data_IF_006965409102
#
_entry.id   IF_006965409102
#
_cell.length_a   1.000
_cell.length_b   1.000
_cell.length_c   1.000
_cell.angle_alpha   90.00
_cell.angle_beta   90.00
_cell.angle_gamma   90.00
#
_symmetry.space_group_name_H-M   'P 1'
#
loop_
_entity.id
_entity.type
_entity.pdbx_description
1 polymer ?
#
# COMPACT_ATOMS: atom_id res chain seq x y z
N UNK A 1 -9.73 -9.01 -24.00
CA UNK A 1 -9.42 -8.14 -22.55
C UNK A 1 -9.22 -6.87 -23.08
N UNK A 2 -9.46 -5.71 -21.58
CA UNK A 2 -8.82 -4.59 -21.82
C UNK A 2 -7.17 -4.65 -21.33
N UNK A 3 -6.86 -3.73 -21.93
CA UNK A 3 -5.34 -3.88 -22.07
C UNK A 3 -5.15 -3.24 -20.41
N UNK A 4 -3.98 -3.44 -19.86
CA UNK A 4 -3.76 -2.61 -18.17
C UNK A 4 -3.05 -1.36 -18.52
N UNK A 5 -3.74 -0.28 -17.86
CA UNK A 5 -3.33 1.11 -18.07
C UNK A 5 -2.11 1.46 -16.87
N UNK A 6 -0.91 1.82 -17.42
CA UNK A 6 0.08 1.90 -16.13
C UNK A 6 0.80 3.35 -15.98
N UNK A 7 1.35 4.17 -15.02
CA UNK A 7 2.36 5.26 -14.79
C UNK A 7 3.09 4.73 -14.42
N UNK A 8 4.21 5.53 -14.42
CA UNK A 8 5.27 5.38 -13.93
C UNK A 8 6.22 6.39 -13.74
N UNK A 9 6.35 7.06 -12.73
CA UNK A 9 7.24 7.68 -11.68
C UNK A 9 8.54 7.60 -11.60
N UNK A 10 9.66 7.91 -12.34
CA UNK A 10 11.17 7.59 -11.93
C UNK A 10 12.20 8.47 -12.27
N UNK A 11 13.01 9.12 -11.59
CA UNK A 11 14.00 10.12 -12.38
C UNK A 11 15.20 9.84 -13.25
N UNK A 12 15.21 8.36 -12.86
CA UNK A 12 16.33 7.68 -13.49
C UNK A 12 15.87 7.13 -14.73
N UNK A 13 16.41 8.03 -16.33
CA UNK A 13 15.75 7.47 -17.04
C UNK A 13 15.64 5.95 -17.39
N UNK A 14 17.53 5.14 -17.00
CA UNK A 14 17.94 4.27 -17.32
C UNK A 14 17.02 3.16 -16.70
N UNK A 15 16.43 3.48 -15.21
CA UNK A 15 15.35 2.53 -14.30
C UNK A 15 14.13 2.41 -15.00
N UNK A 16 13.52 3.69 -15.43
CA UNK A 16 12.11 3.86 -16.12
C UNK A 16 12.19 3.06 -16.93
N UNK A 17 12.87 3.22 -18.14
CA UNK A 17 12.84 2.23 -19.36
C UNK A 17 12.95 0.70 -19.29
N UNK A 18 13.88 0.21 -18.06
CA UNK A 18 13.86 -1.05 -17.85
C UNK A 18 12.26 -1.78 -17.30
N UNK A 19 11.92 -0.17 -16.46
CA UNK A 19 10.43 -1.10 -15.82
C UNK A 19 9.60 -0.97 -16.70
N UNK A 20 9.50 0.04 -17.50
CA UNK A 20 8.53 -0.26 -18.94
C UNK A 20 8.36 -0.82 -20.07
N UNK A 21 10.03 -1.68 -20.43
CA UNK A 21 10.38 -2.85 -21.02
C UNK A 21 9.91 -3.61 -20.37
N UNK A 22 10.50 -4.06 -19.18
CA UNK A 22 9.70 -5.14 -18.33
C UNK A 22 8.30 -5.47 -18.82
N UNK A 23 7.46 -4.24 -18.24
CA UNK A 23 6.01 -4.69 -17.99
C UNK A 23 5.55 -4.84 -19.23
N UNK A 24 5.80 -4.12 -20.33
CA UNK A 24 5.41 -4.70 -21.91
C UNK A 24 5.54 -5.90 -22.61
N UNK A 25 7.07 -6.58 -21.88
CA UNK A 25 7.60 -8.20 -22.20
C UNK A 25 6.28 -9.07 -21.33
N UNK A 26 5.59 -8.78 -20.20
CA UNK A 26 4.77 -10.07 -19.32
C UNK A 26 3.52 -9.25 -18.98
N UNK A 27 2.82 -7.85 -19.57
CA UNK A 27 1.53 -8.15 -19.49
C UNK A 27 1.07 -6.83 -21.25
N UNK A 28 -0.40 -7.19 -21.57
CA UNK A 28 -0.70 -6.52 -22.03
C UNK A 28 -1.41 -5.12 -21.87
N UNK A 29 -0.49 -4.10 -22.09
CA UNK A 29 -0.53 -2.60 -21.36
C UNK A 29 -0.22 -1.91 -22.08
N UNK A 30 -0.32 -0.23 -21.47
CA UNK A 30 0.01 0.77 -22.00
C UNK A 30 0.29 1.33 -20.96
N UNK A 31 1.30 2.29 -20.94
CA UNK A 31 2.11 3.15 -20.28
C UNK A 31 1.51 4.52 -20.96
N UNK A 32 0.47 5.27 -19.96
CA UNK A 32 -0.19 6.58 -20.16
C UNK A 32 0.46 7.56 -19.77
N UNK A 33 1.12 7.40 -18.90
CA UNK A 33 2.18 8.38 -18.28
C UNK A 33 3.28 7.89 -17.62
N UNK A 34 4.26 8.78 -17.53
CA UNK A 34 5.78 8.31 -17.60
C UNK A 34 6.78 9.70 -17.32
N UNK A 35 7.12 9.84 -16.49
CA UNK A 35 7.86 11.33 -16.11
C UNK A 35 9.02 10.88 -14.89
N UNK A 36 10.16 11.65 -15.17
CA UNK A 36 10.67 12.32 -13.85
C UNK A 36 11.00 12.82 -12.76
N UNK A 37 9.67 13.05 -12.32
CA UNK A 37 8.98 14.20 -11.30
C UNK A 37 7.62 13.76 -11.03
N UNK A 38 6.97 13.74 -9.95
CA UNK A 38 5.84 14.19 -9.52
C UNK A 38 4.89 15.22 -10.06
N UNK A 39 5.27 16.39 -10.65
CA UNK A 39 4.46 17.28 -11.11
C UNK A 39 4.59 17.04 -12.70
N UNK A 40 5.43 16.62 -13.25
CA UNK A 40 5.47 16.02 -14.81
C UNK A 40 4.31 14.98 -15.02
N UNK A 41 5.33 14.16 -14.17
CA UNK A 41 3.89 13.18 -14.20
C UNK A 41 2.29 13.38 -14.00
N UNK A 42 1.82 13.96 -12.76
CA UNK A 42 0.72 14.28 -12.66
C UNK A 42 -0.07 15.19 -13.85
N UNK A 43 0.54 16.24 -14.69
CA UNK A 43 0.10 16.77 -15.89
C UNK A 43 0.08 15.72 -17.19
N UNK A 44 1.09 14.56 -17.11
CA UNK A 44 0.83 13.95 -17.89
C UNK A 44 -0.28 12.87 -18.18
N UNK A 45 -0.78 12.28 -16.60
CA UNK A 45 -2.07 11.69 -16.19
C UNK A 45 -3.01 12.39 -16.56
N UNK A 46 -2.96 13.78 -16.41
CA UNK A 46 -4.09 15.16 -17.18
C UNK A 46 -4.24 14.77 -18.71
N UNK A 47 -3.02 14.91 -19.03
CA UNK A 47 -3.59 14.96 -20.44
C UNK A 47 -3.64 13.46 -21.46
N UNK A 48 -3.69 12.88 -20.46
CA UNK A 48 -4.25 11.12 -21.04
C UNK A 48 -5.28 10.95 -20.94
N UNK A 49 -6.29 11.86 -20.55
CA UNK A 49 -7.74 12.01 -20.12
C UNK A 49 -8.27 10.40 -19.90
N UNK A 50 -7.24 9.17 -18.98
CA UNK A 50 -7.14 8.31 -18.81
C UNK A 50 -6.96 7.78 -17.20
N UNK A 51 -8.03 6.47 -16.79
CA UNK A 51 -7.67 6.50 -15.00
C UNK A 51 -6.64 5.43 -15.22
N UNK A 52 -5.41 5.86 -14.10
CA UNK A 52 -4.20 4.53 -14.35
C UNK A 52 -4.80 3.30 -13.93
N UNK A 53 -4.78 1.85 -14.37
CA UNK A 53 -5.46 0.82 -13.03
C UNK A 53 -3.95 0.87 -12.05
N UNK A 54 -2.82 1.28 -12.42
CA UNK A 54 -1.87 1.11 -11.53
C UNK A 54 -0.55 2.18 -11.86
N UNK A 55 -0.07 2.92 -10.72
CA UNK A 55 0.57 3.57 -10.80
C UNK A 55 2.24 3.04 -9.78
N UNK A 56 3.16 2.96 -10.63
CA UNK A 56 4.56 3.10 -9.75
C UNK A 56 5.58 4.22 -9.51
N UNK A 57 5.47 4.23 -8.10
CA UNK A 57 6.16 5.99 -7.98
C UNK A 57 7.70 6.14 -7.38
N UNK A 58 8.66 6.49 -7.63
CA UNK A 58 9.62 6.45 -6.62
C UNK A 58 9.58 7.60 -5.38
N UNK A 59 10.14 7.87 -4.80
CA UNK A 59 10.26 8.31 -3.47
C UNK A 59 10.74 10.02 -3.46
N UNK A 60 11.87 9.26 -4.11
CA UNK A 60 13.18 10.71 -4.25
C UNK A 60 13.36 10.92 -5.68
N UNK A 61 12.48 11.96 -5.91
CA UNK A 61 12.78 12.74 -7.55
C UNK A 61 12.69 14.03 -6.80
N UNK A 62 12.89 15.33 -8.11
CA UNK A 62 13.38 16.41 -8.00
C UNK A 62 12.02 16.85 -8.88
N UNK A 63 11.46 18.34 -7.71
CA UNK A 63 10.48 19.08 -7.82
C UNK A 63 9.46 18.77 -7.44
N UNK A 64 9.02 17.54 -7.25
CA UNK A 64 7.57 16.69 -6.82
C UNK A 64 7.88 15.21 -6.29
N UNK A 65 8.32 14.99 -4.67
CA UNK A 65 8.78 14.22 -4.40
C UNK A 65 7.63 13.02 -4.81
N UNK A 66 7.78 11.59 -4.61
CA UNK A 66 6.81 10.51 -4.22
C UNK A 66 5.93 10.65 -3.04
N UNK A 67 6.47 11.08 -2.25
CA UNK A 67 5.30 11.31 -1.20
C UNK A 67 3.89 12.27 -1.34
N UNK A 68 4.39 13.68 -1.79
CA UNK A 68 3.43 14.12 -2.03
C UNK A 68 2.47 13.73 -3.63
N UNK A 69 3.54 13.15 -4.51
CA UNK A 69 2.75 12.84 -5.84
C UNK A 69 1.57 11.84 -5.47
N UNK A 70 1.82 10.55 -4.29
CA UNK A 70 0.91 9.90 -4.10
C UNK A 70 -0.23 10.57 -3.56
N UNK A 71 0.03 11.44 -2.36
CA UNK A 71 -1.37 12.23 -1.72
C UNK A 71 -2.43 12.74 -2.89
N UNK A 72 -1.66 13.65 -3.90
CA UNK A 72 -2.44 13.63 -5.46
C UNK A 72 -3.23 12.81 -6.33
N UNK A 73 -2.52 11.26 -6.29
CA UNK A 73 -2.72 10.19 -7.12
C UNK A 73 -3.96 9.22 -6.14
N UNK A 74 -3.98 9.42 -4.70
CA UNK A 74 -5.40 9.55 -3.46
C UNK A 74 -6.04 10.08 -4.17
N UNK A 75 -5.82 11.53 -3.79
CA UNK A 75 -7.09 12.54 -3.86
C UNK A 75 -7.79 12.84 -5.29
N UNK A 76 -7.00 12.39 -6.68
CA UNK A 76 -7.51 12.80 -8.11
C UNK A 76 -8.21 11.38 -8.49
N UNK A 77 -7.10 10.48 -8.10
CA UNK A 77 -7.46 9.02 -9.08
C UNK A 77 -7.98 7.73 -7.62
N UNK A 78 -8.54 7.91 -7.14
CA UNK A 78 -8.96 6.92 -5.60
C UNK A 78 -8.75 5.78 -5.88
N UNK A 79 -9.25 4.97 -7.12
CA UNK A 79 -9.72 3.95 -7.35
C UNK A 79 -8.52 2.91 -7.96
N UNK A 80 -6.75 4.29 -8.59
CA UNK A 80 -5.73 3.72 -8.93
C UNK A 80 -4.78 3.21 -7.93
N UNK A 81 -4.49 1.51 -8.16
CA UNK A 81 -2.76 1.52 -7.27
C UNK A 81 -2.18 1.69 -7.51
N UNK A 82 -1.07 1.44 -6.35
CA UNK A 82 -0.06 2.78 -6.04
C UNK A 82 0.97 1.19 -5.24
N UNK A 83 1.84 0.65 -6.42
CA UNK A 83 3.40 0.42 -6.35
C UNK A 83 4.50 1.60 -5.71
N UNK A 84 4.88 1.91 -4.73
CA UNK A 84 6.33 2.27 -4.44
C UNK A 84 7.75 1.40 -4.59
N UNK A 85 8.28 1.69 -5.85
CA UNK A 85 9.42 1.57 -5.92
C UNK A 85 10.86 2.13 -5.72
N UNK A 86 11.50 2.28 -5.11
CA UNK A 86 12.39 3.15 -4.26
C UNK A 86 13.72 2.41 -3.72
N UNK A 87 14.87 3.33 -3.40
CA UNK A 87 16.00 2.90 -2.85
C UNK A 87 15.83 3.18 -1.25
N UNK A 88 14.94 4.11 -0.69
CA UNK A 88 14.51 4.44 0.46
C UNK A 88 14.09 2.88 1.16
N UNK A 89 14.17 2.89 2.01
CA UNK A 89 13.92 1.70 2.52
C UNK A 89 13.92 1.62 3.90
N UNK A 90 13.20 2.56 4.74
CA UNK A 90 12.99 2.78 6.31
C UNK A 90 12.30 2.29 6.85
N UNK A 91 12.51 1.60 7.71
CA UNK A 91 11.12 0.88 8.05
C UNK A 91 9.70 2.13 8.67
N UNK A 92 10.09 2.86 8.99
CA UNK A 92 9.05 3.92 9.17
C UNK A 92 8.45 4.88 8.62
N UNK A 93 9.69 5.07 7.17
CA UNK A 93 8.97 5.41 5.62
C UNK A 93 7.63 4.59 5.14
N UNK A 94 8.13 3.26 5.22
CA UNK A 94 7.12 2.25 4.50
C UNK A 94 5.87 1.77 5.35
N UNK A 95 6.33 2.17 6.51
CA UNK A 95 4.71 2.08 7.57
C UNK A 95 3.74 3.52 7.29
N UNK A 96 4.72 4.32 7.00
CA UNK A 96 3.72 6.07 6.72
C UNK A 96 3.35 5.93 5.14
N UNK A 97 3.94 4.46 4.38
CA UNK A 97 3.27 4.97 3.20
C UNK A 97 2.10 4.06 2.86
N UNK A 98 2.26 2.87 3.72
CA UNK A 98 0.94 1.99 4.06
C UNK A 98 -0.20 2.62 4.47
N UNK A 99 -0.01 3.60 5.39
CA UNK A 99 -0.79 4.21 5.90
C UNK A 99 -1.49 5.83 4.92
N UNK A 100 -0.35 5.95 4.06
CA UNK A 100 -1.52 6.86 3.05
C UNK A 100 -2.27 5.93 2.13
N UNK A 101 -1.80 4.64 2.11
CA UNK A 101 -2.91 3.59 1.33
C UNK A 101 -2.23 3.05 0.11
N UNK A 102 -1.02 2.71 0.28
CA UNK A 102 -0.16 2.28 -1.44
C UNK A 102 -0.58 0.47 -0.93
N UNK A 103 -0.67 0.51 -2.25
CA UNK A 103 -0.39 -1.35 -2.48
C UNK A 103 0.61 -2.37 -2.47
N UNK A 104 1.53 -1.63 -2.59
CA UNK A 104 2.91 -2.44 -2.32
C UNK A 104 3.75 -1.74 -2.23
N UNK A 105 5.10 -2.07 -1.62
CA UNK A 105 6.57 -1.87 -1.33
C UNK A 105 7.70 -2.16 -2.19
N UNK A 106 8.50 -2.04 -3.02
CA UNK A 106 9.72 -2.56 -3.08
C UNK A 106 11.26 -1.95 -3.42
N UNK A 107 11.77 -2.32 -2.75
CA UNK A 107 13.08 -1.80 -2.42
C UNK A 107 13.97 -2.08 -3.39
N UNK A 108 14.78 -0.77 -4.32
CA UNK A 108 15.68 -1.20 -5.74
C UNK A 108 16.64 -2.10 -5.52
N UNK A 109 17.31 -2.08 -4.34
CA UNK A 109 18.28 -2.86 -3.81
C UNK A 109 17.86 -4.56 -3.78
N UNK A 110 17.21 -4.64 -3.66
CA UNK A 110 16.59 -6.19 -3.27
C UNK A 110 16.67 -6.80 -4.68
N UNK A 111 17.64 -7.79 -4.66
CA UNK A 111 17.86 -8.42 -6.00
C UNK A 111 17.27 -9.56 -6.41
N UNK A 112 15.78 -9.92 -5.61
CA UNK A 112 15.21 -11.34 -5.63
C UNK A 112 13.97 -10.88 -6.09
N UNK A 113 14.11 -9.12 -6.60
CA UNK A 113 12.40 -8.77 -6.89
C UNK A 113 12.23 -8.09 -8.39
N UNK A 114 11.20 -9.02 -8.82
CA UNK A 114 10.75 -8.36 -10.20
C UNK A 114 9.77 -7.36 -10.36
N UNK A 115 10.05 -6.17 -10.82
CA UNK A 115 9.11 -5.21 -11.21
C UNK A 115 7.69 -5.89 -11.91
N UNK A 116 7.90 -6.25 -12.80
CA UNK A 116 6.44 -6.76 -13.37
C UNK A 116 5.51 -7.62 -12.45
N UNK A 117 6.27 -8.97 -12.10
CA UNK A 117 5.52 -9.67 -11.32
C UNK A 117 5.09 -8.62 -10.35
N UNK A 118 5.30 -7.68 -9.45
CA UNK A 118 4.93 -6.83 -8.50
C UNK A 118 3.65 -6.09 -8.88
N UNK A 119 4.02 -5.60 -10.29
CA UNK A 119 2.51 -4.68 -10.54
C UNK A 119 1.75 -6.08 -11.02
N UNK A 120 1.85 -7.51 -11.51
CA UNK A 120 0.89 -8.73 -11.69
C UNK A 120 0.68 -9.11 -10.61
N UNK A 121 0.97 -9.05 -8.92
CA UNK A 121 0.36 -9.69 -8.00
C UNK A 121 -0.56 -8.24 -7.70
N UNK A 122 -0.25 -7.09 -7.49
CA UNK A 122 -1.00 -5.85 -7.05
C UNK A 122 -2.43 -6.13 -7.62
N UNK A 123 -2.30 -6.10 -9.09
CA UNK A 123 -3.50 -6.14 -9.67
C UNK A 123 -4.46 -7.26 -9.78
N UNK A 124 -3.68 -8.57 -9.47
CA UNK A 124 -4.56 -9.74 -9.44
C UNK A 124 -5.08 -9.70 -7.75
N UNK A 125 -4.47 -9.48 -6.76
CA UNK A 125 -4.47 -9.81 -5.59
C UNK A 125 -4.65 -8.30 -4.70
N UNK A 126 -4.52 -7.04 -5.48
CA UNK A 126 -4.93 -5.93 -4.69
C UNK A 126 -4.08 -5.12 -3.82
N UNK A 127 -2.89 -6.47 -3.78
CA UNK A 127 -1.61 -5.64 -3.04
C UNK A 127 -0.36 -6.77 -3.60
N UNK A 128 0.87 -6.25 -2.89
CA UNK A 128 1.99 -7.33 -3.18
C UNK A 128 2.21 -7.30 -1.60
N UNK A 129 2.46 -8.69 -1.52
CA UNK A 129 2.86 -9.54 -0.22
C UNK A 129 4.39 -9.94 -0.37
N UNK A 130 5.12 -9.26 0.28
CA UNK A 130 7.08 -8.93 0.30
C UNK A 130 7.41 -8.97 1.95
N UNK A 131 8.32 -9.32 2.49
CA UNK A 131 9.32 -9.32 3.74
C UNK A 131 9.42 -8.15 4.26
N UNK A 132 8.22 -7.00 3.95
CA UNK A 132 8.37 -5.78 4.62
C UNK A 132 6.78 -5.77 5.53
N UNK A 133 5.79 -6.94 5.34
CA UNK A 133 4.55 -7.18 5.93
C UNK A 133 5.02 -8.12 6.55
N UNK A 134 5.78 -7.90 7.92
CA UNK A 134 6.64 -8.23 9.18
C UNK A 134 5.88 -9.76 9.25
N UNK A 135 4.72 -9.54 9.67
CA UNK A 135 3.86 -10.94 10.21
C UNK A 135 3.91 -11.91 9.18
N UNK A 136 4.28 -12.89 9.38
CA UNK A 136 3.29 -14.29 7.97
C UNK A 136 1.35 -13.62 8.24
N UNK A 137 0.88 -12.89 9.30
CA UNK A 137 -0.33 -13.04 9.19
C UNK A 137 -0.86 -11.67 7.92
N UNK A 138 -0.01 -10.35 8.15
CA UNK A 138 -0.16 -9.51 7.80
C UNK A 138 -0.26 -10.23 5.61
N UNK A 139 0.91 -11.02 6.18
CA UNK A 139 0.57 -11.47 4.37
C UNK A 139 -0.52 -11.88 3.92
N UNK A 140 -0.94 -12.83 5.12
CA UNK A 140 -2.25 -13.77 4.49
C UNK A 140 -3.91 -12.49 4.54
N UNK A 141 -3.77 -11.14 4.72
CA UNK A 141 -4.51 -10.28 4.23
C UNK A 141 -5.33 -9.97 3.25
N UNK A 142 -6.29 -10.35 2.71
CA UNK A 142 -7.20 -9.98 1.43
C UNK A 142 -7.41 -8.13 1.98
N UNK A 143 -6.85 -7.30 1.02
CA UNK A 143 -6.12 -6.33 1.24
C UNK A 143 -7.80 -5.62 0.54
N UNK A 144 -8.06 -6.41 -0.45
CA UNK A 144 -9.50 -5.90 -1.91
C UNK A 144 -10.95 -6.43 -0.13
N UNK A 145 -10.98 -7.50 0.40
CA UNK A 145 -11.84 -6.94 1.18
C UNK A 145 -11.61 -5.96 2.21
N UNK A 146 -10.51 -5.33 2.46
CA UNK A 146 -10.48 -4.00 3.05
C UNK A 146 -11.40 -2.83 2.61
N UNK A 147 -10.84 -2.40 1.24
CA UNK A 147 -11.02 -1.53 0.45
C UNK A 147 -12.28 -1.26 0.78
N UNK A 148 -12.86 -2.25 0.36
CA UNK A 148 -14.59 -2.49 -0.20
C UNK A 148 -15.27 -2.56 1.27
N UNK A 149 -14.73 -2.69 2.53
CA UNK A 149 -15.85 -2.54 3.52
C UNK A 149 -16.53 -1.21 4.11
N UNK A 150 -17.16 -0.49 3.02
CA UNK A 150 -17.62 0.72 3.66
C UNK A 150 -16.68 1.54 4.22
N UNK A 151 -17.35 3.20 4.22
CA UNK A 151 -16.04 4.31 4.62
C UNK A 151 -15.28 4.30 5.21
N UNK A 152 -14.83 2.56 6.04
CA UNK A 152 -13.73 2.09 7.51
C UNK A 152 -12.50 2.12 6.43
N UNK A 153 -11.51 2.45 5.64
CA UNK A 153 -10.66 2.41 5.45
C UNK A 153 -9.31 1.93 6.68
N UNK A 154 -8.88 0.96 6.90
CA UNK A 154 -7.96 0.75 7.96
C UNK A 154 -7.00 1.39 7.87
N UNK A 155 -6.20 2.15 8.68
CA UNK A 155 -4.54 1.94 8.63
C UNK A 155 -4.04 0.75 9.01
N UNK A 156 -2.55 0.65 8.91
CA UNK A 156 -1.62 -0.12 9.20
C UNK A 156 -1.52 -0.43 10.23
N UNK A 157 -1.69 0.50 11.15
CA UNK A 157 -1.69 -0.07 12.96
C UNK A 157 -2.53 -0.16 13.07
N UNK A 158 -4.27 0.01 12.74
CA UNK A 158 -5.74 -0.52 12.77
C UNK A 158 -5.55 -1.91 12.42
N UNK A 159 -4.92 -2.14 11.44
CA UNK A 159 -4.96 -3.54 10.94
C UNK A 159 -4.00 -4.54 11.91
N UNK A 160 -2.85 -4.04 11.76
CA UNK A 160 -2.11 -4.69 13.27
C UNK A 160 -2.82 -5.05 14.65
N UNK A 161 -3.56 -3.78 15.06
CA UNK A 161 -3.96 -3.82 16.09
C UNK A 161 -5.34 -5.09 16.11
N UNK A 162 -6.30 -5.06 15.40
CA UNK A 162 -6.88 -6.04 14.55
C UNK A 162 -6.41 -7.54 14.63
N UNK A 163 -4.96 -8.08 14.53
CA UNK A 163 -4.26 -9.08 13.98
C UNK A 163 -3.83 -9.41 15.73
N UNK A 164 -3.08 -8.35 16.44
CA UNK A 164 -2.65 -9.02 17.65
C UNK A 164 -3.69 -9.02 18.42
N UNK A 165 -4.97 -8.71 18.26
CA UNK A 165 -6.74 -9.53 19.38
C UNK A 165 -6.93 -10.58 18.90
N UNK A 166 -6.79 -10.70 17.52
CA UNK A 166 -7.08 -12.40 17.01
C UNK A 166 -5.75 -13.58 17.96
N UNK A 167 -4.81 -12.55 17.46
CA UNK A 167 -3.84 -13.55 18.16
C UNK A 167 -3.54 -13.99 19.78
N UNK A 168 -4.18 -12.92 20.09
CA UNK A 168 -4.69 -13.04 21.93
C UNK A 168 -3.42 -12.25 22.79
N UNK A 169 -3.13 -11.21 22.12
CA UNK A 169 -2.19 -10.35 22.65
C UNK A 169 -2.53 -9.21 23.80
N UNK A 170 -1.92 -9.71 24.72
CA UNK A 170 -2.44 -8.42 25.87
C UNK A 170 -1.96 -6.87 25.08
N UNK A 171 -1.89 -5.54 26.19
CA UNK A 171 -2.18 -4.39 25.71
C UNK A 171 -1.09 -4.27 26.06
N UNK A 172 -0.06 -4.94 27.05
CA UNK A 172 1.52 -4.95 27.42
C UNK A 172 2.29 -5.69 26.12
N UNK A 173 2.11 -6.91 25.91
CA UNK A 173 2.55 -7.25 24.57
C UNK A 173 2.81 -6.54 23.40
N UNK A 174 1.35 -5.79 23.08
CA UNK A 174 1.46 -5.44 21.55
C UNK A 174 2.22 -3.77 22.12
N UNK A 175 1.86 -3.02 23.36
CA UNK A 175 3.33 -2.01 23.80
C UNK A 175 4.61 -2.19 23.38
N UNK A 176 4.94 -3.18 23.44
CA UNK A 176 6.36 -3.52 23.55
C UNK A 176 6.56 -4.09 22.20
N UNK A 177 5.66 -4.78 21.68
CA UNK A 177 5.68 -4.87 19.95
C UNK A 177 5.89 -2.96 19.33
N UNK A 178 5.32 -2.18 19.64
CA UNK A 178 5.25 -1.14 18.87
C UNK A 178 6.06 0.13 19.41
N UNK A 179 6.94 -0.48 20.68
CA UNK A 179 7.77 0.84 21.19
C UNK A 179 7.00 1.47 21.52
N UNK A 180 6.26 0.97 22.08
CA UNK A 180 5.26 2.39 22.80
C UNK A 180 4.88 2.55 24.52
N UNK A 181 3.87 3.03 24.77
CA UNK A 181 2.88 3.30 26.42
C UNK A 181 2.24 1.87 25.98
N UNK A 182 1.28 1.74 26.93
CA UNK A 182 -0.29 0.91 26.96
C UNK A 182 -1.47 2.12 26.47
N UNK A 183 -1.27 2.98 27.26
CA UNK A 183 -1.83 4.61 26.83
C UNK A 183 -1.70 4.37 25.60
N UNK A 184 -0.74 4.20 24.56
CA UNK A 184 -1.26 4.49 23.00
C UNK A 184 -1.31 3.42 22.62
N UNK A 185 -0.95 2.55 22.88
CA UNK A 185 -2.39 1.36 22.33
C UNK A 185 -3.99 1.25 22.77
N UNK A 186 -4.14 1.86 24.35
CA UNK A 186 -5.13 2.10 24.54
C UNK A 186 -6.16 3.40 23.79
N UNK A 187 -5.59 4.19 23.37
CA UNK A 187 -5.86 5.38 22.29
C UNK A 187 -6.36 4.68 20.78
N UNK A 188 -5.72 3.77 20.43
CA UNK A 188 -6.01 3.12 19.40
C UNK A 188 -6.89 2.23 19.35
N UNK A 189 -6.93 1.53 20.17
CA UNK A 189 -8.43 0.71 21.08
C UNK A 189 -9.88 1.11 20.96
N UNK A 190 -9.55 2.83 21.58
CA UNK A 190 -10.58 3.06 21.32
C UNK A 190 -10.92 3.89 19.98
N UNK A 191 -9.88 3.81 19.65
CA UNK A 191 -10.50 4.90 18.12
C UNK A 191 -10.83 3.70 17.06
N UNK A 192 -10.24 2.22 16.86
CA UNK A 192 -10.99 1.30 16.57
C UNK A 192 -12.32 1.19 16.78
N UNK A 193 -12.19 0.95 17.93
CA UNK A 193 -13.62 0.48 18.81
C UNK A 193 -14.74 1.27 18.45
N UNK A 194 -14.82 2.95 18.40
CA UNK A 194 -15.44 4.28 17.81
C UNK A 194 -15.71 3.71 16.49
N UNK A 195 -14.57 3.79 15.17
CA UNK A 195 -14.42 3.48 14.09
C UNK A 195 -15.71 1.91 13.72
N UNK A 196 -15.91 1.08 14.44
CA UNK A 196 -16.30 -0.11 14.22
C UNK A 196 -17.62 -0.29 15.11
N UNK A 197 -18.16 0.70 15.58
CA UNK A 197 -19.60 1.22 16.64
C UNK A 197 -19.29 -0.67 17.43
N UNK A 198 -18.17 -0.92 18.38
CA UNK A 198 -17.59 -1.98 18.89
C UNK A 198 -17.83 -1.67 20.31
N UNK A 199 -17.38 -2.18 21.54
CA UNK A 199 -17.20 -2.02 23.07
C UNK A 199 -16.20 -2.65 23.35
N UNK A 200 -16.44 -3.96 22.43
CA UNK A 200 -15.42 -5.26 23.50
C UNK A 200 -14.63 -6.16 22.38
N UNK A 201 -13.57 -6.47 22.95
CA UNK A 201 -12.62 -7.44 22.42
C UNK A 201 -13.15 -8.62 21.50
N UNK A 202 -14.31 -8.86 22.07
CA UNK A 202 -15.11 -10.05 21.59
C UNK A 202 -15.67 -10.04 20.29
N UNK A 203 -16.18 -8.35 20.62
CA UNK A 203 -17.00 -7.64 18.83
C UNK A 203 -15.56 -7.49 18.26
N UNK A 204 -14.65 -6.97 18.33
CA UNK A 204 -13.66 -6.93 17.27
C UNK A 204 -12.94 -8.11 17.04
N UNK A 205 -12.91 -9.27 16.85
CA UNK A 205 -12.21 -10.79 16.93
C UNK A 205 -13.69 -11.60 15.96
N UNK A 206 -14.91 -11.03 16.48
CA UNK A 206 -15.98 -11.59 15.69
C UNK A 206 -15.68 -11.33 14.55
N UNK A 207 -16.12 -9.27 14.59
CA UNK A 207 -15.78 -8.94 13.34
C UNK A 207 -14.66 -9.00 12.56
N UNK A 208 -13.49 -9.41 12.97
CA UNK A 208 -12.61 -9.63 11.90
C UNK A 208 -12.82 -11.20 11.43
N UNK A 209 -13.28 -12.20 11.86
CA UNK A 209 -13.64 -13.34 11.51
C UNK A 209 -14.74 -13.49 10.04
N UNK A 210 -15.55 -12.62 10.43
CA UNK A 210 -16.69 -11.95 9.60
C UNK A 210 -16.08 -11.46 8.03
N UNK A 211 -15.10 -10.90 8.46
CA UNK A 211 -14.32 -10.62 7.36
C UNK A 211 -13.03 -11.14 6.46
N UNK A 212 -13.16 -12.11 7.01
CA UNK A 212 -12.38 -13.21 6.84
C UNK A 212 -10.61 -13.25 7.21
N UNK A 213 -10.44 -12.97 8.81
CA UNK A 213 -9.21 -12.97 9.37
C UNK A 213 -9.65 -14.61 9.83
N UNK A 214 -8.37 -15.29 9.82
CA UNK A 214 -8.08 -16.71 10.75
C UNK A 214 -7.12 -16.55 11.90
N UNK A 215 -7.59 -17.16 12.89
CA UNK A 215 -6.36 -17.55 13.39
C UNK A 215 -6.29 -18.49 13.46
#
# INVERSE_FOLDING_TARGET
MRRVLIGIAEDHAAIRKMMINEVKEKLDCEIIAEAGNGFDFLNELKLSNQIPDIVSIDLSMPKMNGYDTIKEIKSQYPSTKILVFTFVAELDAIINLFNIGIHGFVGKADEKFNFSSAIIEILEHGFLKNKYYRSKQLASLDWNKYSFIGNNAFTYKEIEFIQFNIDNLSTVEIAKLWFCSEKNVEYHRKKIYTKLDITTRQELVTYAKKIGYES
#
